data_IF_409594140027
#
_entry.id   IF_409594140027
#
_cell.length_a   1.000
_cell.length_b   1.000
_cell.length_c   1.000
_cell.angle_alpha   90.00
_cell.angle_beta   90.00
_cell.angle_gamma   90.00
#
_symmetry.space_group_name_H-M   'P 1'
#
loop_
_entity.id
_entity.type
_entity.pdbx_description
1 polymer ?
#
# COMPACT_ATOMS: atom_id res chain seq x y z
N UNK A 1 -51.00 -44.06 -10.26
CA UNK A 1 -51.04 -43.74 -10.20
C UNK A 1 -50.89 -42.63 -8.69
N UNK A 2 -50.13 -42.31 -7.97
CA UNK A 2 -50.25 -41.83 -6.36
C UNK A 2 -50.91 -40.83 -6.94
N UNK A 3 -52.18 -40.36 -6.78
CA UNK A 3 -52.44 -39.25 -6.65
C UNK A 3 -52.00 -37.99 -5.09
N UNK A 4 -50.28 -37.82 -5.42
CA UNK A 4 -50.33 -36.54 -4.27
C UNK A 4 -51.37 -35.65 -3.90
N UNK A 5 -51.60 -35.88 -2.80
CA UNK A 5 -52.53 -35.03 -1.63
C UNK A 5 -51.99 -33.50 -2.14
N UNK A 6 -52.97 -32.75 -2.54
CA UNK A 6 -52.30 -31.71 -2.30
C UNK A 6 -51.48 -30.71 -1.56
N UNK A 7 -52.05 -31.04 0.20
CA UNK A 7 -50.90 -31.13 0.83
C UNK A 7 -49.74 -31.12 0.83
N UNK A 8 -49.01 -32.30 0.30
CA UNK A 8 -47.86 -32.60 0.20
C UNK A 8 -47.10 -32.11 -0.75
N UNK A 9 -47.75 -31.54 -2.41
CA UNK A 9 -47.64 -30.86 -3.44
C UNK A 9 -47.05 -29.46 -2.76
N UNK A 10 -48.01 -28.48 -1.72
CA UNK A 10 -48.01 -27.22 -1.64
C UNK A 10 -46.70 -27.42 -0.51
N UNK A 11 -46.10 -28.81 0.39
CA UNK A 11 -45.41 -28.41 1.45
C UNK A 11 -44.00 -28.85 0.81
N UNK A 12 -43.53 -29.87 -0.92
CA UNK A 12 -42.46 -29.33 -1.80
C UNK A 12 -42.62 -27.96 -2.32
N UNK A 13 -43.60 -27.57 -2.70
CA UNK A 13 -43.41 -26.18 -3.18
C UNK A 13 -43.16 -24.96 -2.51
N UNK A 14 -42.95 -24.89 -0.70
CA UNK A 14 -43.03 -24.57 0.01
C UNK A 14 -41.56 -24.36 0.60
N UNK A 15 -40.93 -26.06 0.77
CA UNK A 15 -39.51 -26.21 0.84
C UNK A 15 -38.68 -25.83 -0.38
N UNK A 16 -38.94 -25.93 -1.97
CA UNK A 16 -38.26 -24.99 -2.94
C UNK A 16 -37.94 -23.90 -2.90
N UNK A 17 -39.34 -23.36 -2.55
CA UNK A 17 -39.77 -22.02 -2.25
C UNK A 17 -38.35 -21.41 -1.35
N UNK A 18 -38.53 -21.91 -0.19
CA UNK A 18 -37.47 -21.18 1.09
C UNK A 18 -36.44 -21.33 0.74
N UNK A 19 -35.66 -22.89 -0.03
CA UNK A 19 -34.31 -22.90 -0.11
C UNK A 19 -33.58 -22.29 -1.12
N UNK A 20 -34.69 -21.32 -2.45
CA UNK A 20 -34.24 -20.93 -3.69
C UNK A 20 -34.15 -19.49 -2.43
N UNK A 21 -34.50 -18.81 -1.84
CA UNK A 21 -34.87 -17.64 -1.17
C UNK A 21 -33.37 -17.56 -0.66
N UNK A 22 -33.16 -18.62 0.52
CA UNK A 22 -31.87 -18.58 1.10
C UNK A 22 -30.50 -18.95 0.25
N UNK A 23 -30.81 -19.55 -0.76
CA UNK A 23 -29.81 -19.58 -1.38
C UNK A 23 -29.47 -18.63 -2.66
N UNK A 24 -30.03 -17.66 -3.11
CA UNK A 24 -29.85 -16.19 -3.23
C UNK A 24 -29.96 -15.40 -2.60
N UNK A 25 -30.55 -15.43 -0.78
CA UNK A 25 -29.54 -14.67 -0.05
C UNK A 25 -28.50 -14.62 0.43
N UNK A 26 -27.36 -16.19 0.15
CA UNK A 26 -26.14 -16.92 0.41
C UNK A 26 -25.37 -16.06 -0.79
N UNK A 27 -25.90 -16.20 -1.81
CA UNK A 27 -25.13 -15.16 -3.50
C UNK A 27 -25.08 -13.73 -2.81
N UNK A 28 -26.02 -12.79 -2.67
CA UNK A 28 -26.18 -12.10 -2.26
C UNK A 28 -24.93 -10.93 -0.87
N UNK A 29 -25.09 -12.19 0.42
CA UNK A 29 -24.31 -12.00 1.48
C UNK A 29 -23.33 -12.67 1.43
N UNK A 30 -22.85 -12.61 -0.21
CA UNK A 30 -21.19 -12.75 -0.56
C UNK A 30 -20.66 -11.29 0.08
N UNK A 31 -19.71 -11.49 1.29
CA UNK A 31 -19.64 -10.15 1.56
C UNK A 31 -19.21 -9.09 0.16
N UNK A 32 -19.40 -8.50 0.02
CA UNK A 32 -18.69 -7.00 -1.03
C UNK A 32 -17.44 -7.12 -0.31
N UNK A 33 -16.45 -7.97 -0.79
CA UNK A 33 -15.17 -7.97 -0.42
C UNK A 33 -14.83 -6.50 0.89
N UNK A 34 -14.41 -7.28 1.96
CA UNK A 34 -13.24 -6.34 2.87
C UNK A 34 -12.40 -6.31 1.64
N UNK A 35 -13.01 -5.28 0.76
CA UNK A 35 -11.40 -4.46 -0.08
C UNK A 35 -10.74 -4.21 1.26
N UNK A 36 -9.80 -5.24 1.74
CA UNK A 36 -8.72 -5.28 1.67
C UNK A 36 -8.14 -3.85 2.45
N UNK A 37 -8.93 -2.86 3.40
CA UNK A 37 -8.31 -1.46 3.69
C UNK A 37 -7.85 -1.90 4.55
N UNK A 38 -7.42 -3.03 5.29
CA UNK A 38 -5.93 -3.02 5.61
C UNK A 38 -5.04 -2.62 4.46
N UNK A 39 -4.53 -3.13 3.16
CA UNK A 39 -4.02 -2.74 2.28
C UNK A 39 -4.43 -1.41 1.93
N UNK A 40 -5.43 -0.20 2.36
CA UNK A 40 -5.64 1.04 2.11
C UNK A 40 -5.10 1.51 3.30
N UNK A 41 -4.83 1.21 4.46
CA UNK A 41 -3.94 1.32 5.47
C UNK A 41 -2.27 0.62 4.94
N UNK A 42 -1.91 1.41 4.17
CA UNK A 42 -0.55 1.13 3.58
C UNK A 42 -0.02 1.83 5.03
N UNK A 43 0.77 1.05 5.89
CA UNK A 43 1.36 1.31 7.14
C UNK A 43 2.38 2.40 6.86
N UNK A 44 1.68 3.70 7.50
CA UNK A 44 2.09 5.10 7.31
C UNK A 44 3.82 5.48 7.50
N UNK A 45 4.69 3.97 7.88
CA UNK A 45 5.74 4.20 7.50
C UNK A 45 6.17 3.81 6.18
N UNK A 46 5.29 2.89 5.44
CA UNK A 46 5.54 2.44 4.13
C UNK A 46 5.03 3.83 3.28
N UNK A 47 3.90 4.57 3.41
CA UNK A 47 3.75 5.92 2.76
C UNK A 47 4.76 6.92 3.29
N UNK A 48 5.33 7.19 4.26
CA UNK A 48 6.03 7.75 4.64
C UNK A 48 7.80 7.45 3.89
N UNK A 49 8.10 6.07 3.81
CA UNK A 49 9.29 5.94 3.06
C UNK A 49 8.82 6.35 1.29
N UNK A 50 7.98 5.71 0.65
CA UNK A 50 7.53 6.23 -0.49
C UNK A 50 7.53 7.71 -1.08
N UNK A 51 6.97 8.40 -0.33
CA UNK A 51 7.02 10.00 -0.10
C UNK A 51 8.14 10.61 -0.09
N UNK A 52 9.57 10.12 1.17
CA UNK A 52 10.56 10.25 0.72
C UNK A 52 11.53 9.71 -0.22
N UNK A 53 11.09 8.30 -0.82
CA UNK A 53 11.52 8.48 -2.33
C UNK A 53 11.21 9.32 -3.17
N UNK A 54 10.31 9.88 -3.61
CA UNK A 54 9.45 10.22 -4.75
C UNK A 54 10.09 11.70 -4.51
N UNK A 55 10.42 12.74 -3.15
CA UNK A 55 10.87 13.74 -2.86
C UNK A 55 12.49 13.63 -2.89
N UNK A 56 13.10 12.65 -2.88
CA UNK A 56 14.61 12.63 -3.17
C UNK A 56 14.56 12.89 -4.70
N UNK A 57 13.95 11.90 -5.54
CA UNK A 57 14.30 12.41 -7.08
C UNK A 57 13.74 13.08 -7.70
N UNK A 58 12.71 14.21 -6.74
CA UNK A 58 12.58 15.63 -7.40
C UNK A 58 13.86 16.59 -6.68
N UNK A 59 14.24 16.31 -5.56
CA UNK A 59 15.25 16.95 -5.26
C UNK A 59 16.23 16.96 -6.03
N UNK A 60 16.92 15.36 -6.67
CA UNK A 60 17.60 15.21 -7.45
C UNK A 60 17.31 16.48 -9.27
N UNK A 61 16.08 15.89 -9.45
CA UNK A 61 15.69 16.87 -10.55
C UNK A 61 15.79 18.26 -10.76
N UNK A 62 15.32 18.81 -9.70
CA UNK A 62 15.23 20.29 -9.49
C UNK A 62 16.55 20.85 -9.14
N UNK A 63 17.93 20.40 -8.71
CA UNK A 63 18.93 20.90 -8.30
C UNK A 63 19.95 21.02 -9.45
N UNK A 64 20.15 22.35 -9.82
CA UNK A 64 21.29 22.40 -10.71
C UNK A 64 23.04 21.73 -10.03
N UNK A 65 23.87 21.49 -10.89
CA UNK A 65 24.61 20.25 -10.91
C UNK A 65 26.06 20.94 -9.45
N UNK A 66 25.97 22.39 -9.50
CA UNK A 66 26.58 22.86 -8.91
C UNK A 66 26.47 22.95 -7.42
N UNK A 67 24.56 22.79 -7.02
CA UNK A 67 24.22 22.74 -5.77
C UNK A 67 23.51 21.70 -5.25
N UNK A 68 23.57 20.08 -6.41
CA UNK A 68 23.20 19.29 -6.09
C UNK A 68 23.54 18.56 -4.67
N UNK A 69 24.69 18.61 -4.41
CA UNK A 69 25.12 18.06 -3.24
C UNK A 69 24.56 18.35 -1.90
N UNK A 70 24.83 20.13 -1.88
CA UNK A 70 24.44 20.52 -0.81
C UNK A 70 22.75 20.40 -0.44
N UNK A 71 22.18 20.50 -1.88
CA UNK A 71 20.62 20.04 -1.22
C UNK A 71 20.11 18.83 -1.20
N UNK A 72 21.10 17.85 -1.63
CA UNK A 72 20.54 16.40 -1.19
C UNK A 72 21.63 16.06 0.06
N UNK A 73 22.24 16.43 0.59
CA UNK A 73 22.55 16.74 2.17
C UNK A 73 21.76 17.44 2.60
N UNK A 74 21.27 18.78 2.49
CA UNK A 74 20.04 19.29 3.31
C UNK A 74 19.27 18.39 3.54
N UNK A 75 18.43 17.86 2.45
CA UNK A 75 17.20 16.64 2.16
C UNK A 75 17.22 15.65 3.16
N UNK A 76 18.76 15.06 2.92
CA UNK A 76 18.74 13.77 3.62
C UNK A 76 18.81 14.25 5.45
N UNK A 77 19.12 15.13 5.72
CA UNK A 77 19.70 15.95 7.16
C UNK A 77 17.72 15.99 7.53
N UNK A 78 16.95 16.47 6.56
CA UNK A 78 15.95 17.43 7.02
C UNK A 78 14.80 15.67 6.62
N UNK A 79 14.72 14.38 6.14
CA UNK A 79 14.08 13.75 6.15
C UNK A 79 14.27 12.59 7.38
N UNK A 80 16.07 12.41 8.01
CA UNK A 80 16.10 11.66 9.15
C UNK A 80 15.77 12.33 10.20
N UNK A 81 15.63 13.35 10.73
CA UNK A 81 14.72 14.43 11.33
C UNK A 81 13.77 14.22 11.66
N UNK A 82 13.03 14.31 10.23
CA UNK A 82 11.08 13.71 10.39
C UNK A 82 11.15 12.64 10.69
N UNK A 83 12.63 11.35 9.79
CA UNK A 83 11.75 10.24 10.46
C UNK A 83 12.26 10.00 12.15
N UNK A 84 13.25 10.45 12.77
CA UNK A 84 13.35 10.31 13.76
C UNK A 84 12.16 10.60 14.79
N UNK A 85 11.14 11.83 14.43
CA UNK A 85 10.11 12.09 15.27
C UNK A 85 9.19 11.75 14.99
N UNK A 86 9.22 10.47 14.24
CA UNK A 86 8.02 9.78 14.06
C UNK A 86 8.46 8.34 14.69
N UNK A 87 9.90 8.21 15.59
CA UNK A 87 10.26 6.84 15.82
C UNK A 87 10.90 6.05 14.94
N UNK A 88 11.07 6.60 13.56
CA UNK A 88 11.80 6.26 12.36
C UNK A 88 13.12 5.78 12.35
N UNK A 89 14.22 4.97 11.96
CA UNK A 89 15.44 5.42 11.90
C UNK A 89 16.05 4.89 10.27
N UNK A 90 16.02 6.24 9.94
CA UNK A 90 16.19 6.52 7.99
C UNK A 90 17.52 6.84 7.77
N UNK A 91 18.30 5.94 7.05
CA UNK A 91 19.65 6.10 6.71
C UNK A 91 19.41 6.20 4.53
N UNK A 92 19.94 7.58 4.13
CA UNK A 92 20.23 7.51 2.75
C UNK A 92 21.39 7.76 2.93
N UNK A 93 22.26 7.21 1.86
CA UNK A 93 23.31 7.00 1.01
C UNK A 93 23.12 7.41 -0.23
N UNK A 94 24.08 7.97 -0.99
CA UNK A 94 23.88 8.78 -2.07
C UNK A 94 25.14 8.67 -2.99
N UNK A 95 25.34 8.34 -4.18
CA UNK A 95 26.60 8.60 -5.04
C UNK A 95 26.65 9.27 -6.38
N UNK A 96 27.33 10.21 -6.71
CA UNK A 96 26.94 10.86 -7.70
C UNK A 96 27.95 10.81 -8.77
N UNK A 97 27.73 10.81 -9.78
CA UNK A 97 28.43 10.68 -11.08
C UNK A 97 28.49 12.09 -11.96
N UNK A 98 28.58 12.40 -12.50
CA UNK A 98 28.54 13.74 -13.37
C UNK A 98 27.14 13.87 -14.22
N UNK A 99 26.38 12.65 -13.96
CA UNK A 99 24.90 13.09 -14.88
C UNK A 99 23.84 11.94 -14.07
N UNK A 100 24.57 11.41 -13.38
CA UNK A 100 23.59 10.50 -12.12
C UNK A 100 23.75 10.42 -11.08
N UNK A 101 23.07 10.46 -10.36
CA UNK A 101 22.94 9.95 -8.50
C UNK A 101 22.18 8.37 -8.19
N UNK A 102 23.04 8.10 -8.22
CA UNK A 102 22.51 6.68 -7.49
C UNK A 102 22.33 6.79 -6.56
N UNK A 103 21.18 6.09 -5.28
CA UNK A 103 20.26 6.72 -3.98
C UNK A 103 19.59 5.32 -3.87
N UNK A 104 20.88 5.15 -2.29
CA UNK A 104 20.29 3.60 -1.50
C UNK A 104 19.23 4.68 -0.54
N UNK A 105 18.33 3.95 0.30
CA UNK A 105 17.82 4.13 1.47
C UNK A 105 16.81 3.41 1.82
N UNK A 106 17.26 3.54 3.04
CA UNK A 106 16.67 2.22 4.12
C UNK A 106 16.03 2.66 5.24
N UNK A 107 14.66 2.37 5.47
CA UNK A 107 14.20 2.91 7.20
C UNK A 107 13.72 1.64 7.81
N UNK A 108 14.06 1.24 8.99
CA UNK A 108 14.30 0.52 9.83
C UNK A 108 13.16 1.50 10.86
N UNK A 109 11.80 0.47 11.18
CA UNK A 109 10.86 0.90 12.60
C UNK A 109 10.57 -0.54 13.27
N UNK A 110 9.52 -0.46 14.12
CA UNK A 110 9.68 -1.77 15.14
C UNK A 110 8.63 -2.98 14.31
N UNK A 111 8.22 -2.28 13.13
CA UNK A 111 7.37 -3.09 12.58
C UNK A 111 7.83 -3.45 11.40
N UNK A 112 8.61 -2.76 10.15
CA UNK A 112 9.25 -2.93 9.08
C UNK A 112 10.86 -2.32 8.75
N UNK A 113 11.08 -3.18 7.86
CA UNK A 113 12.39 -2.47 7.16
C UNK A 113 12.42 -2.82 5.61
N UNK A 114 12.09 -1.11 5.32
CA UNK A 114 12.21 -1.12 3.94
C UNK A 114 13.37 -0.45 3.30
N UNK A 115 13.42 -0.77 2.30
CA UNK A 115 14.77 -0.78 1.39
C UNK A 115 14.40 -0.33 -0.13
N UNK A 116 15.22 0.76 -0.41
CA UNK A 116 15.21 1.00 -2.17
C UNK A 116 16.32 1.39 -2.50
N UNK A 117 16.68 1.20 -3.54
CA UNK A 117 17.83 1.51 -4.82
C UNK A 117 17.40 2.04 -5.98
N UNK A 118 17.70 3.43 -6.53
CA UNK A 118 17.03 3.44 -7.30
C UNK A 118 18.50 4.89 -7.82
N UNK A 119 18.29 4.97 -9.69
CA UNK A 119 19.25 6.29 -10.06
C UNK A 119 18.41 7.23 -10.67
N UNK A 120 18.63 8.31 -10.64
CA UNK A 120 18.33 9.22 -11.28
C UNK A 120 19.17 10.64 -11.91
N UNK A 121 18.58 10.57 -13.48
CA UNK A 121 19.75 11.70 -13.94
C UNK A 121 19.06 13.36 -14.06
N UNK A 122 19.80 13.87 -14.02
CA UNK A 122 19.92 15.68 -13.69
C UNK A 122 20.56 16.52 -14.62
#
# INVERSE_FOLDING_TARGET
MPSLSSKAQFFILTTVVIVGVFYTLSKYINPYAFVDTSKAAVSGETFFFDNVKEKAIKTVKLSNSGNLLSNLQMYKNYVRNLASEKGYNLELYYTNTTTLVNIQMVLTSEKYTLKSNFTVSY
#
